data_IF_723537633975
#
_entry.id   IF_723537633975
#
_cell.length_a   1.000
_cell.length_b   1.000
_cell.length_c   1.000
_cell.angle_alpha   90.00
_cell.angle_beta   90.00
_cell.angle_gamma   90.00
#
_symmetry.space_group_name_H-M   'P 1'
#
loop_
_entity.id
_entity.type
_entity.pdbx_description
1 polymer ?
#
# COMPACT_ATOMS: atom_id res chain seq x y z
N UNK A 1 -3.13 -21.64 10.09
CA UNK A 1 -2.45 -20.73 8.81
C UNK A 1 -1.35 -20.34 9.04
N UNK A 2 -0.35 -20.63 7.66
CA UNK A 2 0.98 -20.12 7.80
C UNK A 2 0.79 -19.49 6.26
N UNK A 3 0.87 -18.20 6.29
CA UNK A 3 0.58 -17.34 4.84
C UNK A 3 1.84 -16.40 4.39
N UNK A 4 2.74 -16.10 5.22
CA UNK A 4 3.69 -15.09 4.92
C UNK A 4 3.14 -13.92 5.07
N UNK A 5 3.86 -13.18 4.55
CA UNK A 5 3.68 -11.41 4.31
C UNK A 5 2.79 -11.42 3.56
N UNK A 6 2.66 -12.20 2.17
CA UNK A 6 1.91 -12.42 0.65
C UNK A 6 0.53 -12.97 0.89
N UNK A 7 0.29 -13.82 1.91
CA UNK A 7 -0.71 -14.12 2.73
C UNK A 7 -1.57 -12.92 3.29
N UNK A 8 -0.62 -11.83 3.78
CA UNK A 8 -1.12 -10.49 4.55
C UNK A 8 -1.93 -9.59 3.99
N UNK A 9 -1.62 -9.70 2.93
CA UNK A 9 -1.71 -8.40 1.69
C UNK A 9 -3.48 -8.68 1.44
N UNK A 10 -3.55 -10.58 1.43
CA UNK A 10 -5.17 -10.40 0.84
C UNK A 10 -5.63 -10.25 2.48
N UNK A 11 -5.57 -10.97 3.53
CA UNK A 11 -5.93 -10.92 4.69
C UNK A 11 -6.63 -9.55 5.37
N UNK A 12 -5.21 -8.42 5.40
CA UNK A 12 -5.56 -7.03 5.35
C UNK A 12 -7.11 -6.69 4.66
N UNK A 13 -7.12 -6.95 3.88
CA UNK A 13 -8.01 -6.09 2.80
C UNK A 13 -9.24 -7.33 3.30
N UNK A 14 -9.10 -8.54 3.43
CA UNK A 14 -10.35 -8.72 3.97
C UNK A 14 -11.17 -8.99 5.28
N UNK A 15 -10.17 -8.43 6.39
CA UNK A 15 -10.35 -7.97 7.50
C UNK A 15 -10.40 -6.56 8.11
N UNK A 16 -10.31 -5.52 6.99
CA UNK A 16 -10.42 -4.11 7.03
C UNK A 16 -11.14 -3.97 6.13
N UNK A 17 -11.77 -4.15 5.09
CA UNK A 17 -12.86 -4.07 4.38
C UNK A 17 -13.92 -4.38 5.01
N UNK A 18 -14.96 -3.29 4.86
CA UNK A 18 -16.53 -3.69 5.25
C UNK A 18 -17.35 -3.79 4.57
N UNK A 19 -18.38 -4.08 3.79
CA UNK A 19 -20.03 -3.95 3.26
C UNK A 19 -20.23 -2.13 2.92
N UNK A 20 -19.63 -1.04 3.84
CA UNK A 20 -19.82 0.06 4.01
C UNK A 20 -18.73 0.79 2.90
N UNK A 21 -17.68 0.26 3.68
CA UNK A 21 -16.06 0.87 3.05
C UNK A 21 -14.91 -0.42 2.47
N UNK A 22 -15.15 -0.63 1.70
CA UNK A 22 -14.06 -1.48 0.56
C UNK A 22 -13.00 -0.89 0.65
N UNK A 23 -12.68 0.89 0.34
CA UNK A 23 -11.88 1.24 -0.13
C UNK A 23 -10.03 1.53 0.59
N UNK A 24 -9.33 1.68 0.16
CA UNK A 24 -8.20 2.13 0.70
C UNK A 24 -7.05 2.53 -0.09
N UNK A 25 -6.13 3.15 0.57
CA UNK A 25 -5.04 3.85 -0.10
C UNK A 25 -3.90 3.36 0.14
N UNK A 26 -2.99 3.45 -1.05
CA UNK A 26 -1.58 2.60 -1.18
C UNK A 26 -0.18 3.35 -1.40
N UNK A 27 0.79 3.67 -0.46
CA UNK A 27 1.52 4.34 -1.07
C UNK A 27 2.63 3.12 -1.44
N UNK A 28 2.83 3.49 -3.34
CA UNK A 28 3.81 2.40 -3.77
C UNK A 28 5.68 3.44 -3.63
N UNK A 29 5.77 2.31 -3.32
CA UNK A 29 7.33 3.07 -2.75
C UNK A 29 8.21 1.64 -3.12
N UNK A 30 8.10 0.54 -3.91
CA UNK A 30 8.35 -0.41 -4.29
C UNK A 30 7.67 -1.88 -4.91
N UNK A 31 8.36 -2.92 -5.36
CA UNK A 31 7.59 -4.18 -5.20
C UNK A 31 6.75 -4.34 -4.32
N UNK A 32 7.02 -5.29 -3.15
CA UNK A 32 5.95 -5.58 -1.90
C UNK A 32 4.84 -4.39 -1.58
N UNK A 33 4.71 -2.95 -2.04
CA UNK A 33 4.00 -2.26 -2.06
C UNK A 33 2.91 -2.44 -3.06
N UNK A 34 3.91 -2.02 -3.77
CA UNK A 34 2.80 -2.69 -5.48
C UNK A 34 1.90 -4.52 -5.55
N UNK A 35 2.80 -4.93 -4.82
CA UNK A 35 2.12 -6.40 -4.72
C UNK A 35 0.75 -6.63 -3.75
N UNK A 36 0.92 -5.71 -2.81
CA UNK A 36 0.00 -5.54 -1.89
C UNK A 36 -1.58 -4.93 -2.41
N UNK A 37 -0.78 -3.62 -3.15
CA UNK A 37 -2.24 -3.04 -3.71
C UNK A 37 -2.79 -4.19 -4.89
N UNK A 38 -2.37 -4.53 -5.35
CA UNK A 38 -2.94 -5.78 -6.34
C UNK A 38 -3.22 -7.02 -5.85
N UNK A 39 -3.16 -7.10 -4.64
CA UNK A 39 -4.31 -8.26 -3.93
C UNK A 39 -5.15 -7.80 -3.30
N UNK A 40 -4.98 -6.57 -2.62
CA UNK A 40 -6.21 -5.82 -2.50
C UNK A 40 -7.01 -5.51 -3.16
N UNK A 41 -6.59 -5.11 -4.40
CA UNK A 41 -8.06 -4.76 -5.77
C UNK A 41 -8.80 -6.33 -6.16
N UNK A 42 -8.49 -7.39 -5.10
CA UNK A 42 -9.54 -8.85 -5.46
C UNK A 42 -10.41 -8.35 -4.87
N UNK A 43 -10.57 -7.71 -3.47
CA UNK A 43 -11.59 -7.52 -2.69
C UNK A 43 -11.87 -6.13 -2.63
N UNK A 44 -11.44 -4.81 -3.13
CA UNK A 44 -12.06 -3.84 -2.87
C UNK A 44 -11.64 -2.65 -3.70
N UNK A 45 -11.84 -1.36 -3.64
CA UNK A 45 -11.27 -0.18 -4.20
C UNK A 45 -10.14 0.23 -3.81
N UNK A 46 -8.89 0.47 -4.77
CA UNK A 46 -7.56 0.80 -4.23
C UNK A 46 -7.31 2.31 -4.80
N UNK A 47 -7.09 3.16 -4.22
CA UNK A 47 -6.13 3.97 -4.49
C UNK A 47 -4.50 4.51 -4.46
N UNK A 48 -3.44 4.55 -5.29
CA UNK A 48 -2.16 4.65 -5.53
C UNK A 48 -2.35 6.34 -5.20
N UNK A 49 -1.85 6.78 -3.68
CA UNK A 49 -1.76 8.19 -3.04
C UNK A 49 0.10 8.61 -4.06
N UNK A 50 0.52 7.81 -3.50
CA UNK A 50 2.35 8.31 -3.86
C UNK A 50 3.13 7.18 -4.69
N UNK A 51 3.45 7.41 -5.61
CA UNK A 51 4.59 6.43 -6.36
C UNK A 51 5.76 7.04 -6.55
N UNK A 52 7.11 6.01 -6.10
CA UNK A 52 8.18 6.33 -6.10
C UNK A 52 8.79 5.88 -7.22
N UNK A 53 7.90 5.28 -8.39
CA UNK A 53 8.36 5.35 -9.68
C UNK A 53 8.62 6.09 -10.26
N UNK A 54 8.30 7.39 -10.08
CA UNK A 54 8.66 9.02 -10.60
C UNK A 54 10.19 9.35 -9.72
N UNK A 55 10.65 9.02 -9.26
CA UNK A 55 11.95 8.92 -8.89
C UNK A 55 12.52 8.19 -8.84
N UNK A 56 12.73 6.58 -9.94
CA UNK A 56 13.26 5.25 -10.01
C UNK A 56 13.51 4.91 -8.74
N UNK A 57 12.75 4.68 -7.80
CA UNK A 57 12.59 4.39 -6.60
C UNK A 57 13.75 4.77 -5.67
N UNK A 58 14.12 5.84 -5.58
CA UNK A 58 15.17 6.62 -4.97
C UNK A 58 15.11 7.67 -3.91
N UNK A 59 13.58 8.13 -3.81
CA UNK A 59 13.30 9.10 -2.80
C UNK A 59 11.29 8.92 -2.80
N UNK A 60 11.05 8.44 -1.62
CA UNK A 60 9.68 8.68 -1.22
C UNK A 60 9.19 10.50 -0.86
N UNK A 61 8.13 10.50 -1.86
CA UNK A 61 7.53 11.87 -1.31
C UNK A 61 7.37 12.27 -0.03
N UNK A 62 7.53 13.50 1.11
CA UNK A 62 6.98 13.89 2.01
C UNK A 62 5.47 13.34 2.10
N UNK A 63 4.99 12.78 3.14
CA UNK A 63 3.34 12.39 3.62
C UNK A 63 2.23 13.98 3.35
N UNK A 64 2.70 15.05 3.68
CA UNK A 64 2.10 15.91 3.04
C UNK A 64 1.65 16.43 1.94
N UNK A 65 2.43 15.67 0.52
CA UNK A 65 2.02 15.39 -0.64
C UNK A 65 0.98 14.66 -1.29
N UNK A 66 1.37 13.40 -0.33
CA UNK A 66 0.24 12.32 -0.92
C UNK A 66 -1.21 12.81 -0.79
N UNK A 67 -1.92 12.26 -2.20
CA UNK A 67 -3.11 12.29 -2.45
C UNK A 67 -4.12 11.27 -1.64
N UNK A 68 -3.91 11.53 -0.39
CA UNK A 68 -4.70 10.92 0.99
C UNK A 68 -6.36 11.03 0.64
N UNK A 69 -7.46 9.63 0.79
CA UNK A 69 -8.86 9.81 0.60
C UNK A 69 -9.27 10.01 1.83
N UNK A 70 -10.28 10.94 2.34
CA UNK A 70 -10.40 11.46 3.30
C UNK A 70 -11.45 10.01 3.58
N UNK A 71 -11.95 8.81 3.69
CA UNK A 71 -12.63 8.02 3.21
C UNK A 71 -12.28 6.69 2.97
N UNK A 72 -10.89 6.49 2.84
CA UNK A 72 -10.25 5.43 2.91
C UNK A 72 -11.03 4.25 4.36
N UNK A 73 -10.86 3.07 4.32
CA UNK A 73 -10.67 2.38 5.31
C UNK A 73 -9.26 1.77 5.93
N UNK A 74 -8.36 2.48 5.50
CA UNK A 74 -7.06 2.21 6.09
C UNK A 74 -5.67 2.78 4.80
N UNK A 75 -4.66 3.15 4.96
CA UNK A 75 -3.43 3.35 4.23
C UNK A 75 -2.11 2.65 4.45
N UNK A 76 -2.29 1.77 3.51
CA UNK A 76 -0.87 0.87 3.45
C UNK A 76 0.42 0.76 2.67
N UNK A 77 1.19 0.97 3.48
CA UNK A 77 2.45 1.23 3.51
C UNK A 77 3.80 0.04 3.38
N UNK A 78 4.70 0.00 2.76
CA UNK A 78 5.93 -0.92 2.84
C UNK A 78 7.34 -0.04 3.46
N UNK A 79 7.38 -0.16 4.76
CA UNK A 79 8.12 0.28 5.94
C UNK A 79 9.89 0.16 4.75
N UNK A 80 9.91 -0.49 4.67
CA UNK A 80 11.53 -1.10 3.71
C UNK A 80 10.98 -2.34 2.58
N UNK A 81 11.16 -1.70 1.48
CA UNK A 81 10.81 -2.15 -0.10
C UNK A 81 12.63 -2.82 -0.66
N UNK A 82 12.27 -4.19 0.29
CA UNK A 82 13.86 -5.03 0.35
C UNK A 82 14.25 -5.48 -0.74
N UNK A 83 13.24 -5.24 -2.36
CA UNK A 83 13.82 -5.16 -3.54
C UNK A 83 14.70 -3.90 -4.36
N UNK A 84 14.01 -2.39 -4.08
CA UNK A 84 14.05 -1.49 -4.84
C UNK A 84 15.51 -1.01 -3.67
N UNK A 85 15.43 -1.10 -2.26
CA UNK A 85 16.54 -0.74 -1.00
C UNK A 85 16.08 0.83 -0.71
N UNK A 86 15.05 1.03 -0.73
CA UNK A 86 14.24 1.84 -0.19
C UNK A 86 13.42 1.79 0.85
N UNK A 87 13.85 2.60 2.12
CA UNK A 87 13.23 3.00 3.83
C UNK A 87 12.52 4.07 4.16
N UNK A 88 11.61 3.90 4.92
CA UNK A 88 11.40 5.04 5.43
C UNK A 88 12.26 5.52 6.83
N UNK A 89 12.63 6.61 6.67
CA UNK A 89 13.45 7.41 7.41
C UNK A 89 12.59 7.92 8.64
N UNK A 90 12.40 7.34 9.83
CA UNK A 90 11.37 7.95 10.83
C UNK A 90 12.68 9.24 11.50
#
# INVERSE_FOLDING_TARGET
MAGGSTGQFAAEALNLFSEENNKADYAITGYWSRYAMREAQMFGETKEVTNAAKSNFCEIEPVDQWDLSPNAAHLHYCDNETIEGLEFRV
#
